data_IF_605003046580
#
_entry.id   IF_605003046580
#
_cell.length_a   1.000
_cell.length_b   1.000
_cell.length_c   1.000
_cell.angle_alpha   90.00
_cell.angle_beta   90.00
_cell.angle_gamma   90.00
#
_symmetry.space_group_name_H-M   'P 1'
#
loop_
_entity.id
_entity.type
_entity.pdbx_description
1 polymer ?
#
# COMPACT_ATOMS: atom_id res chain seq x y z
N UNK A 1 -45.35 -2.36 -32.81
CA UNK A 1 -44.61 -1.34 -32.48
C UNK A 1 -43.77 -2.08 -31.69
N UNK A 2 -43.18 -3.05 -31.95
CA UNK A 2 -42.17 -4.00 -31.25
C UNK A 2 -40.30 -3.73 -31.14
N UNK A 3 -40.14 -4.46 -30.39
CA UNK A 3 -38.73 -5.03 -30.01
C UNK A 3 -37.54 -4.61 -30.25
N UNK A 4 -37.24 -3.49 -29.65
CA UNK A 4 -35.63 -3.83 -28.96
C UNK A 4 -35.57 -3.61 -27.97
N UNK A 5 -35.93 -4.88 -26.58
CA UNK A 5 -35.11 -5.28 -25.96
C UNK A 5 -34.25 -6.15 -26.30
N UNK A 6 -33.20 -5.78 -27.05
CA UNK A 6 -31.91 -6.47 -27.12
C UNK A 6 -31.50 -7.15 -25.94
N UNK A 7 -31.41 -8.16 -25.59
CA UNK A 7 -30.88 -8.75 -24.75
C UNK A 7 -29.39 -8.71 -24.96
N UNK A 8 -28.85 -8.13 -23.82
CA UNK A 8 -27.67 -7.89 -23.76
C UNK A 8 -26.85 -8.94 -22.74
N UNK A 9 -26.41 -10.01 -23.60
CA UNK A 9 -25.88 -10.77 -22.93
C UNK A 9 -25.08 -11.04 -21.27
N UNK A 10 -25.42 -11.67 -20.20
CA UNK A 10 -24.85 -11.30 -19.13
C UNK A 10 -23.45 -10.77 -18.90
N UNK A 11 -22.31 -11.06 -19.72
CA UNK A 11 -20.65 -11.52 -20.06
C UNK A 11 -20.53 -9.91 -20.87
N UNK A 12 -21.56 -9.31 -21.68
CA UNK A 12 -21.61 -8.43 -22.47
C UNK A 12 -21.84 -6.74 -21.41
N UNK A 13 -22.52 -6.95 -20.50
CA UNK A 13 -23.05 -5.94 -19.29
C UNK A 13 -21.35 -6.15 -18.19
N UNK A 14 -21.17 -7.11 -17.61
CA UNK A 14 -19.52 -7.06 -17.29
C UNK A 14 -18.97 -7.11 -17.29
N UNK A 15 -18.52 -7.00 -18.97
CA UNK A 15 -17.17 -6.36 -19.30
C UNK A 15 -17.41 -4.89 -19.38
N UNK A 16 -18.47 -4.33 -20.18
CA UNK A 16 -18.62 -2.81 -19.95
C UNK A 16 -18.48 -2.19 -18.56
N UNK A 17 -19.16 -2.62 -17.25
CA UNK A 17 -18.57 -2.29 -16.40
C UNK A 17 -17.44 -2.24 -16.13
N UNK A 18 -16.46 -3.26 -16.16
CA UNK A 18 -15.22 -3.59 -16.40
C UNK A 18 -14.38 -2.29 -16.50
N UNK A 19 -14.73 -2.04 -18.05
CA UNK A 19 -13.76 -1.06 -19.22
C UNK A 19 -14.11 0.49 -18.12
N UNK A 20 -15.66 0.43 -17.71
CA UNK A 20 -15.40 2.02 -17.63
C UNK A 20 -14.84 2.47 -16.04
N UNK A 21 -15.03 0.96 -15.08
CA UNK A 21 -14.15 0.98 -13.71
C UNK A 21 -12.85 1.04 -14.05
N UNK A 22 -11.94 0.85 -15.32
CA UNK A 22 -10.54 0.87 -15.61
C UNK A 22 -10.73 1.87 -16.00
N UNK A 23 -11.74 3.06 -17.02
CA UNK A 23 -11.49 3.91 -17.63
C UNK A 23 -12.00 5.44 -16.44
N UNK A 24 -11.87 5.12 -16.05
CA UNK A 24 -12.57 5.78 -14.24
C UNK A 24 -14.06 7.40 -15.01
N UNK A 25 -14.62 6.39 -15.78
CA UNK A 25 -15.94 7.47 -16.05
C UNK A 25 -17.01 7.40 -15.35
N UNK A 26 -17.08 8.43 -14.19
CA UNK A 26 -17.55 7.76 -12.88
C UNK A 26 -19.05 8.28 -13.40
N UNK A 27 -19.21 9.44 -14.55
CA UNK A 27 -20.79 9.56 -15.24
C UNK A 27 -21.62 8.27 -15.11
N UNK A 28 -20.39 7.51 -16.50
CA UNK A 28 -21.09 6.23 -17.07
C UNK A 28 -21.19 5.68 -15.91
N UNK A 29 -20.53 5.33 -15.13
CA UNK A 29 -20.74 4.49 -13.91
C UNK A 29 -21.84 5.03 -13.25
N UNK A 30 -22.37 6.06 -13.06
CA UNK A 30 -23.63 6.43 -12.71
C UNK A 30 -24.76 6.20 -13.45
N UNK A 31 -24.61 6.12 -14.56
CA UNK A 31 -25.70 5.63 -15.55
C UNK A 31 -26.09 4.79 -15.37
N UNK A 32 -24.89 3.53 -15.01
CA UNK A 32 -24.85 1.53 -15.34
C UNK A 32 -25.31 1.38 -14.23
N UNK A 33 -25.19 2.01 -13.33
CA UNK A 33 -25.38 1.51 -11.43
C UNK A 33 -27.20 2.18 -11.66
N UNK A 34 -27.60 3.01 -11.81
CA UNK A 34 -29.12 3.66 -12.07
C UNK A 34 -29.81 2.66 -12.60
N UNK A 35 -29.16 1.95 -13.70
CA UNK A 35 -30.19 0.87 -14.67
C UNK A 35 -29.83 -0.25 -13.68
N UNK A 36 -28.99 -0.32 -13.45
CA UNK A 36 -28.62 -1.96 -12.68
C UNK A 36 -27.74 -1.84 -11.47
N UNK A 37 -28.06 -1.86 -10.33
CA UNK A 37 -27.65 -1.44 -8.94
C UNK A 37 -26.70 -2.96 -8.37
N UNK A 38 -27.44 -3.81 -9.22
CA UNK A 38 -26.29 -5.47 -8.82
C UNK A 38 -24.75 -5.73 -9.52
N UNK A 39 -24.66 -4.46 -10.58
CA UNK A 39 -23.72 -4.40 -11.52
C UNK A 39 -22.32 -4.34 -10.89
N UNK A 40 -22.08 -3.42 -9.26
CA UNK A 40 -21.18 -3.48 -8.59
C UNK A 40 -20.52 -4.38 -8.10
N UNK A 41 -21.76 -5.73 -7.71
CA UNK A 41 -21.01 -6.91 -7.20
C UNK A 41 -20.88 -7.76 -8.81
N UNK A 42 -21.28 -7.24 -10.04
CA UNK A 42 -21.01 -8.33 -11.26
C UNK A 42 -19.72 -8.88 -10.89
N UNK A 43 -18.94 -9.77 -11.44
CA UNK A 43 -17.95 -10.35 -12.09
C UNK A 43 -17.65 -10.67 -13.42
N UNK A 44 -16.59 -10.45 -13.45
CA UNK A 44 -15.63 -10.70 -14.67
C UNK A 44 -15.50 -11.96 -15.13
N UNK A 45 -14.87 -12.65 -16.09
CA UNK A 45 -13.71 -13.57 -16.43
C UNK A 45 -12.84 -14.04 -15.56
N UNK A 46 -12.28 -13.05 -14.88
CA UNK A 46 -11.41 -13.29 -14.01
C UNK A 46 -11.81 -13.31 -12.32
N UNK A 47 -13.11 -13.41 -12.33
CA UNK A 47 -14.23 -13.78 -10.78
C UNK A 47 -13.56 -12.01 -10.22
N UNK A 48 -13.24 -11.10 -10.31
CA UNK A 48 -13.33 -10.18 -10.79
C UNK A 48 -14.23 -8.61 -10.35
N UNK A 49 -14.41 -8.21 -9.48
CA UNK A 49 -15.79 -6.63 -9.48
C UNK A 49 -15.22 -6.12 -10.24
N UNK A 50 -16.29 -4.52 -10.48
CA UNK A 50 -15.55 -3.70 -10.90
C UNK A 50 -14.83 -2.84 -9.55
N UNK A 51 -15.39 -2.87 -8.12
CA UNK A 51 -14.46 -2.29 -7.65
C UNK A 51 -13.31 -2.98 -7.45
N UNK A 52 -12.78 -4.11 -7.69
CA UNK A 52 -11.51 -4.84 -7.83
C UNK A 52 -10.55 -4.30 -8.72
N UNK A 53 -11.25 -3.99 -9.55
CA UNK A 53 -10.75 -3.39 -10.98
C UNK A 53 -10.40 -1.80 -10.95
N UNK A 54 -11.03 -1.08 -10.31
CA UNK A 54 -11.04 0.35 -9.74
C UNK A 54 -9.70 0.31 -9.16
N UNK A 55 -9.55 -0.34 -7.92
CA UNK A 55 -8.56 -0.51 -6.87
C UNK A 55 -7.21 -1.09 -7.94
N UNK A 56 -7.08 -2.31 -8.65
CA UNK A 56 -6.02 -2.12 -9.10
C UNK A 56 -5.74 -1.37 -10.33
N UNK A 57 -6.47 -0.83 -10.61
CA UNK A 57 -5.74 0.28 -11.47
C UNK A 57 -5.45 1.56 -11.28
N UNK A 58 -5.48 1.47 -9.55
CA UNK A 58 -5.28 3.20 -9.01
C UNK A 58 -6.37 4.24 -9.32
N UNK A 59 -7.93 3.72 -9.33
CA UNK A 59 -8.61 4.96 -9.46
C UNK A 59 -9.71 5.13 -8.62
N UNK A 60 -8.73 5.92 -7.50
CA UNK A 60 -9.61 6.76 -6.34
C UNK A 60 -11.35 6.98 -6.54
N UNK A 61 -10.74 8.21 -7.64
CA UNK A 61 -12.59 8.85 -7.56
C UNK A 61 -13.72 7.37 -7.75
N UNK A 62 -13.44 6.63 -8.97
CA UNK A 62 -14.04 4.99 -9.12
C UNK A 62 -13.88 4.15 -8.06
N UNK A 63 -13.23 3.94 -6.96
CA UNK A 63 -13.15 3.09 -5.65
C UNK A 63 -13.93 4.11 -5.14
N UNK A 64 -13.80 5.33 -4.23
CA UNK A 64 -15.00 5.73 -3.77
C UNK A 64 -16.23 6.26 -3.94
N UNK A 65 -16.44 6.21 -5.27
CA UNK A 65 -17.58 5.99 -5.62
C UNK A 65 -18.36 4.60 -5.37
N UNK A 66 -17.36 3.47 -5.51
CA UNK A 66 -18.34 2.31 -5.60
C UNK A 66 -18.70 2.18 -4.41
N UNK A 67 -17.66 2.29 -3.20
CA UNK A 67 -17.60 1.80 -1.85
C UNK A 67 -18.39 2.43 -1.46
N UNK A 68 -19.28 3.35 -1.77
CA UNK A 68 -20.28 4.68 -1.01
C UNK A 68 -21.52 3.51 -1.44
N UNK A 69 -21.47 2.56 -2.60
CA UNK A 69 -23.09 2.16 -3.06
C UNK A 69 -22.97 0.40 -2.55
N UNK A 70 -21.49 0.52 -2.14
CA UNK A 70 -21.33 -1.32 -1.97
C UNK A 70 -21.95 -1.24 -0.20
N UNK A 71 -22.54 -2.21 0.21
CA UNK A 71 -22.48 -2.91 1.45
C UNK A 71 -21.61 -3.86 1.90
N UNK A 72 -21.52 -3.95 3.17
CA UNK A 72 -20.41 -5.11 3.79
C UNK A 72 -20.65 -6.23 3.55
N UNK A 73 -22.53 -6.44 3.42
CA UNK A 73 -21.99 -7.87 3.47
C UNK A 73 -22.07 -8.54 1.82
N UNK A 74 -21.86 -7.10 0.71
CA UNK A 74 -21.70 -7.99 -0.50
C UNK A 74 -20.42 -9.04 -1.03
N UNK A 75 -19.57 -8.67 0.22
CA UNK A 75 -18.57 -9.32 0.30
C UNK A 75 -18.11 -10.15 0.87
N UNK A 76 -17.03 -11.05 0.73
CA UNK A 76 -16.62 -11.84 2.35
C UNK A 76 -15.87 -11.24 2.88
N UNK A 77 -14.95 -11.67 3.94
CA UNK A 77 -14.36 -10.54 4.67
C UNK A 77 -13.17 -11.05 3.90
N UNK A 78 -12.62 -12.55 3.08
CA UNK A 78 -11.42 -12.58 2.07
C UNK A 78 -11.17 -11.18 1.19
N UNK A 79 -12.34 -11.58 0.60
CA UNK A 79 -12.19 -9.89 -0.08
C UNK A 79 -12.07 -9.17 -0.18
N UNK A 80 -12.98 -8.58 1.41
CA UNK A 80 -12.72 -7.23 1.39
C UNK A 80 -10.89 -6.84 1.96
N UNK A 81 -10.56 -8.02 2.43
CA UNK A 81 -9.06 -7.74 2.93
C UNK A 81 -7.92 -7.91 1.36
N UNK A 82 -8.56 -8.62 0.33
CA UNK A 82 -7.68 -8.28 -0.78
C UNK A 82 -8.07 -6.76 -1.57
N UNK A 83 -9.37 -6.12 -1.14
CA UNK A 83 -9.55 -5.26 -1.57
C UNK A 83 -8.88 -3.82 -0.94
N UNK A 84 -8.56 -4.52 0.61
CA UNK A 84 -7.81 -3.22 1.82
C UNK A 84 -5.93 -3.86 1.37
N UNK A 85 -6.12 -4.88 0.53
CA UNK A 85 -4.25 -4.79 0.37
C UNK A 85 -3.82 -4.36 -1.68
N UNK A 86 -4.59 -4.62 -2.15
CA UNK A 86 -5.01 -3.22 -3.13
C UNK A 86 -4.97 -1.93 -3.06
N UNK A 87 -5.80 -1.45 -2.02
CA UNK A 87 -6.00 0.22 -1.98
C UNK A 87 -4.22 0.14 -1.30
N UNK A 88 -3.44 -0.71 -0.52
CA UNK A 88 -2.30 -0.40 -0.35
C UNK A 88 -1.27 0.05 -1.28
N UNK A 89 -1.52 -0.96 -1.95
CA UNK A 89 -0.44 -1.03 -3.01
C UNK A 89 -0.62 -0.22 -3.94
N UNK A 90 -1.76 0.09 -4.48
CA UNK A 90 -2.26 1.24 -4.99
C UNK A 90 -2.10 2.51 -4.39
N UNK A 91 -1.56 3.11 -3.02
CA UNK A 91 -1.30 3.74 -2.28
C UNK A 91 -2.82 4.55 -1.74
N UNK A 92 -3.50 4.47 -2.42
CA UNK A 92 -5.03 4.90 -1.56
C UNK A 92 -5.07 4.74 -0.14
N UNK A 93 -4.30 4.92 0.77
CA UNK A 93 -4.32 4.78 2.06
C UNK A 93 -5.10 5.55 2.69
N UNK A 94 -5.89 6.75 2.56
CA UNK A 94 -6.61 7.13 3.14
C UNK A 94 -8.56 6.53 2.92
N UNK A 95 -8.70 5.73 1.82
CA UNK A 95 -9.80 4.67 1.36
C UNK A 95 -9.17 3.67 2.43
N UNK A 96 -8.01 3.19 2.42
CA UNK A 96 -7.89 2.22 3.10
C UNK A 96 -7.93 2.50 4.89
N UNK A 97 -7.99 3.30 4.99
CA UNK A 97 -8.02 4.05 6.38
C UNK A 97 -9.59 3.96 6.67
N UNK A 98 -10.15 4.47 5.48
CA UNK A 98 -11.62 4.57 5.87
C UNK A 98 -12.54 3.11 5.92
N UNK A 99 -11.99 1.89 5.32
CA UNK A 99 -12.65 0.77 4.91
C UNK A 99 -11.73 0.30 6.52
N UNK A 100 -11.24 0.22 6.94
CA UNK A 100 -9.99 -0.27 8.27
C UNK A 100 -11.36 0.39 9.50
N UNK A 101 -11.80 1.82 9.08
CA UNK A 101 -12.33 2.14 10.52
C UNK A 101 -13.97 1.62 10.50
N UNK A 102 -14.57 1.33 8.92
CA UNK A 102 -16.12 0.57 8.78
C UNK A 102 -15.74 -0.96 9.72
N UNK A 103 -14.83 -1.75 9.52
CA UNK A 103 -14.31 -2.48 9.41
C UNK A 103 -13.01 -3.43 10.04
N UNK A 104 -13.07 -3.53 11.06
CA UNK A 104 -11.72 -2.96 12.15
C UNK A 104 -11.31 -4.68 12.12
N UNK A 105 -11.97 -5.75 11.59
CA UNK A 105 -11.90 -7.11 11.79
C UNK A 105 -10.67 -7.50 10.86
N UNK A 106 -10.38 -6.45 9.41
CA UNK A 106 -9.92 -6.67 8.41
C UNK A 106 -8.17 -6.52 8.54
N UNK A 107 -8.06 -5.74 10.01
CA UNK A 107 -6.59 -4.89 10.43
C UNK A 107 -6.17 -6.58 10.76
N UNK A 108 -6.24 -7.78 11.33
CA UNK A 108 -6.07 -8.90 11.80
C UNK A 108 -6.17 -10.26 11.06
N UNK A 109 -6.54 -9.40 9.64
CA UNK A 109 -6.50 -10.69 8.52
C UNK A 109 -5.09 -11.19 8.11
N UNK A 110 -4.91 -11.94 7.60
CA UNK A 110 -3.81 -12.21 6.22
C UNK A 110 -4.05 -13.29 5.03
N UNK A 111 -3.12 -13.03 4.52
CA UNK A 111 -3.75 -14.13 3.05
C UNK A 111 -1.95 -14.63 2.90
N UNK A 112 -1.61 -15.37 1.74
CA UNK A 112 -0.62 -15.53 1.20
C UNK A 112 0.67 -14.59 1.65
N UNK A 113 0.38 -13.40 1.12
CA UNK A 113 1.08 -11.99 1.09
C UNK A 113 1.26 -12.20 2.08
N UNK A 114 1.07 -12.06 3.58
CA UNK A 114 1.37 -11.91 5.17
C UNK A 114 -0.37 -10.88 5.12
N UNK A 115 -0.08 -10.07 6.08
CA UNK A 115 -1.27 -9.03 6.72
C UNK A 115 -0.66 -7.82 5.78
N UNK A 116 -1.39 -6.50 6.37
CA UNK A 116 -1.64 -5.00 6.05
C UNK A 116 -0.61 -4.81 5.90
N UNK A 117 0.36 -4.98 7.18
CA UNK A 117 1.57 -4.67 7.66
C UNK A 117 2.65 -4.68 6.52
N UNK A 118 2.67 -6.32 6.18
CA UNK A 118 3.97 -6.40 5.28
C UNK A 118 3.48 -5.75 3.51
N UNK A 119 2.32 -6.15 3.62
CA UNK A 119 2.18 -5.09 2.13
C UNK A 119 2.40 -3.80 2.39
N UNK A 120 2.93 -2.89 3.12
CA UNK A 120 2.99 -1.69 3.64
C UNK A 120 4.60 -1.74 3.45
N UNK A 121 5.30 -2.50 3.71
CA UNK A 121 7.26 -2.45 4.24
C UNK A 121 7.33 -2.96 2.86
N UNK A 122 6.18 -3.78 1.81
CA UNK A 122 6.67 -3.75 0.58
C UNK A 122 6.95 -2.53 -0.29
N UNK A 123 6.61 -1.86 -0.10
CA UNK A 123 5.93 -0.19 -0.56
C UNK A 123 6.71 0.37 -0.65
N UNK A 124 7.68 0.92 -2.54
CA UNK A 124 8.64 1.92 -2.22
C UNK A 124 8.47 3.09 -1.92
N UNK A 125 8.83 3.74 -0.66
CA UNK A 125 8.21 5.23 -0.50
C UNK A 125 10.06 6.34 -0.10
N UNK A 126 10.41 5.99 -1.35
CA UNK A 126 11.45 6.24 -1.39
C UNK A 126 12.03 7.67 -2.15
N UNK A 127 10.93 7.62 -2.93
CA UNK A 127 9.73 8.88 -3.50
C UNK A 127 10.23 10.46 -2.50
N UNK A 128 9.36 9.80 -1.11
CA UNK A 128 9.34 10.79 -0.30
C UNK A 128 10.80 11.09 0.60
N UNK A 129 12.03 11.01 0.03
CA UNK A 129 13.16 11.51 0.36
C UNK A 129 12.97 13.38 0.81
N UNK A 130 12.23 13.67 1.80
CA UNK A 130 12.85 14.98 2.12
C UNK A 130 13.61 14.76 3.21
N UNK A 131 14.98 14.64 2.75
CA UNK A 131 16.10 14.60 3.69
C UNK A 131 15.88 15.68 4.72
N UNK A 132 15.62 15.18 5.98
CA UNK A 132 15.29 16.11 7.03
C UNK A 132 16.71 16.87 7.43
N UNK A 133 17.67 16.67 6.65
CA UNK A 133 18.90 17.51 6.15
C UNK A 133 18.95 18.60 5.43
N UNK A 134 18.34 17.99 3.76
CA UNK A 134 17.45 19.60 3.25
C UNK A 134 16.79 20.37 3.66
N UNK A 135 15.79 19.82 4.13
CA UNK A 135 15.05 20.70 5.27
C UNK A 135 15.57 21.66 6.15
N UNK A 136 16.69 21.30 6.77
CA UNK A 136 17.45 21.86 8.01
C UNK A 136 18.81 22.65 6.88
N UNK A 137 18.75 22.50 5.56
CA UNK A 137 20.06 23.10 5.21
C UNK A 137 19.29 24.92 5.00
N UNK A 138 21.06 25.15 5.11
CA UNK A 138 21.17 27.01 5.15
C UNK A 138 20.24 27.61 3.76
N UNK A 139 20.06 26.71 2.79
CA UNK A 139 19.67 27.10 1.63
C UNK A 139 17.97 27.18 1.30
N UNK A 140 17.50 26.11 2.42
CA UNK A 140 16.10 26.14 2.59
C UNK A 140 15.70 27.55 3.94
N UNK A 141 16.42 27.41 4.66
CA UNK A 141 16.42 28.60 5.67
C UNK A 141 15.87 29.88 5.18
N UNK A 142 17.09 30.09 4.26
CA UNK A 142 17.12 31.53 3.61
C UNK A 142 15.90 31.44 2.86
N UNK A 143 15.44 30.36 2.18
CA UNK A 143 14.21 30.10 1.39
C UNK A 143 13.06 30.47 1.77
N UNK A 144 12.91 30.21 2.98
CA UNK A 144 11.88 30.59 4.00
C UNK A 144 11.67 31.58 4.68
N UNK A 145 12.91 32.38 5.13
CA UNK A 145 13.50 34.08 5.47
C UNK A 145 13.20 34.80 4.56
N UNK A 146 13.16 34.08 3.11
CA UNK A 146 12.65 35.31 2.08
C UNK A 146 11.58 35.37 1.77
N UNK A 147 10.51 34.51 2.02
CA UNK A 147 9.15 34.64 2.22
C UNK A 147 8.12 33.46 1.64
N UNK A 148 9.56 32.42 1.03
CA UNK A 148 8.64 31.27 0.44
C UNK A 148 7.75 30.53 1.52
N UNK A 149 6.35 30.11 1.13
CA UNK A 149 6.12 29.47 2.41
C UNK A 149 6.43 28.04 2.72
N UNK A 150 6.83 27.59 3.95
CA UNK A 150 7.36 26.28 4.74
C UNK A 150 6.62 25.09 3.52
N UNK A 151 5.51 25.38 3.83
CA UNK A 151 4.37 24.43 3.10
C UNK A 151 5.21 24.43 1.13
N UNK A 152 5.33 25.66 0.54
CA UNK A 152 5.76 25.21 -0.81
C UNK A 152 6.76 24.34 -0.92
N UNK A 153 8.36 24.09 0.19
CA UNK A 153 8.89 23.76 -0.18
C UNK A 153 8.98 22.42 0.39
N UNK A 154 8.20 21.97 1.55
CA UNK A 154 7.47 20.97 1.77
C UNK A 154 6.33 20.20 0.57
N UNK A 155 5.65 20.79 0.43
CA UNK A 155 4.64 20.55 -0.98
C UNK A 155 5.46 20.01 -2.31
N UNK A 156 7.02 20.41 -2.67
CA UNK A 156 6.80 19.32 -4.06
C UNK A 156 6.99 17.92 -4.01
N UNK A 157 6.72 17.79 -2.43
CA UNK A 157 6.78 16.04 -2.33
C UNK A 157 5.07 15.95 -1.37
N UNK A 158 4.36 14.96 -2.23
CA UNK A 158 3.37 14.52 -1.56
C UNK A 158 3.50 14.17 -0.16
N UNK A 159 3.25 14.97 0.95
CA UNK A 159 3.77 14.88 2.25
C UNK A 159 2.15 13.59 2.78
N UNK A 160 1.78 14.27 2.48
CA UNK A 160 -0.09 13.46 2.87
C UNK A 160 -0.06 12.12 2.96
N UNK A 161 0.88 11.66 1.46
CA UNK A 161 0.69 10.09 1.63
C UNK A 161 1.48 9.33 2.57
N UNK A 162 2.98 9.60 2.77
CA UNK A 162 3.59 8.99 3.73
C UNK A 162 3.43 9.47 4.96
N UNK A 163 2.11 10.47 5.90
CA UNK A 163 1.77 10.58 6.79
C UNK A 163 0.40 9.66 7.38
N UNK A 164 -0.24 9.66 6.25
CA UNK A 164 -1.16 8.64 6.01
C UNK A 164 -0.51 7.05 6.11
N UNK A 165 0.41 6.45 5.33
CA UNK A 165 1.32 5.37 5.33
C UNK A 165 1.43 5.72 7.05
N UNK A 166 2.25 6.53 7.30
CA UNK A 166 2.79 6.17 8.80
C UNK A 166 1.41 6.28 9.82
N UNK A 167 0.66 6.85 9.68
CA UNK A 167 -0.99 6.68 10.30
C UNK A 167 -1.26 5.22 10.15
N UNK A 168 -1.74 4.74 9.38
CA UNK A 168 -2.10 3.32 9.24
C UNK A 168 -0.91 2.06 9.56
N UNK A 169 0.53 2.43 9.62
CA UNK A 169 1.51 1.58 10.29
C UNK A 169 1.14 1.63 11.69
N UNK A 170 1.56 2.63 12.62
CA UNK A 170 1.46 3.25 13.63
C UNK A 170 0.36 3.04 14.24
N UNK A 171 -1.25 2.98 13.59
CA UNK A 171 -2.13 2.36 14.59
C UNK A 171 -2.31 1.22 14.29
N UNK A 172 -2.02 0.16 13.72
CA UNK A 172 -2.17 -1.21 13.02
C UNK A 172 -0.88 -1.84 14.60
N UNK A 173 0.12 -1.14 14.63
CA UNK A 173 1.15 -1.44 15.27
C UNK A 173 0.96 -1.32 17.02
N UNK A 174 -0.09 -0.32 17.19
CA UNK A 174 -0.24 0.41 18.56
C UNK A 174 -1.68 -0.86 18.53
N UNK A 175 -2.51 -0.53 18.18
CA UNK A 175 -3.93 -1.86 18.53
C UNK A 175 -3.38 -3.20 18.45
N UNK A 176 -2.73 -3.80 17.52
CA UNK A 176 -2.03 -4.85 17.69
C UNK A 176 -0.75 -5.43 17.26
N UNK A 177 -0.14 -5.62 18.28
CA UNK A 177 1.58 -5.09 18.72
C UNK A 177 1.24 -7.01 18.23
N UNK A 178 0.95 -7.87 18.11
CA UNK A 178 1.04 -9.18 17.83
C UNK A 178 1.45 -9.26 16.54
N UNK A 179 0.75 -8.88 15.96
CA UNK A 179 0.91 -8.46 14.08
C UNK A 179 1.95 -8.41 13.33
N UNK A 180 3.14 -7.17 14.27
CA UNK A 180 4.86 -7.56 14.07
C UNK A 180 5.11 -9.02 14.30
N UNK A 181 4.72 -9.94 15.01
CA UNK A 181 5.52 -11.07 14.56
C UNK A 181 4.58 -12.36 13.96
N UNK A 182 3.15 -11.67 13.25
CA UNK A 182 2.74 -12.49 11.90
C UNK A 182 3.97 -12.93 10.79
N UNK A 183 3.83 -13.41 10.29
CA UNK A 183 4.51 -14.47 9.06
C UNK A 183 3.83 -14.11 7.93
N UNK A 184 4.39 -13.50 6.66
CA UNK A 184 3.99 -14.27 5.25
C UNK A 184 4.34 -15.86 4.88
N UNK A 185 4.11 -15.99 3.80
CA UNK A 185 3.96 -17.23 3.44
C UNK A 185 5.18 -18.02 3.07
N UNK A 186 6.40 -16.72 3.02
CA UNK A 186 8.09 -17.28 3.39
C UNK A 186 8.51 -17.41 4.37
N UNK A 187 7.50 -16.97 5.46
CA UNK A 187 8.19 -16.71 7.15
C UNK A 187 8.59 -15.35 7.30
N UNK A 188 8.45 -14.36 6.51
CA UNK A 188 9.07 -12.81 6.80
C UNK A 188 7.98 -12.54 7.59
N UNK A 189 8.26 -11.72 9.08
CA UNK A 189 7.82 -10.79 8.81
C UNK A 189 7.90 -9.18 9.10
N UNK A 190 7.15 -8.47 9.21
CA UNK A 190 7.10 -7.26 8.65
C UNK A 190 8.58 -6.68 9.00
N UNK A 191 9.49 -6.95 9.91
CA UNK A 191 10.62 -6.39 10.05
C UNK A 191 11.92 -7.29 8.82
N UNK A 192 11.66 -8.55 8.42
CA UNK A 192 12.23 -9.13 7.15
C UNK A 192 11.91 -8.35 5.77
N UNK A 193 10.69 -8.25 5.65
CA UNK A 193 10.12 -7.50 4.55
C UNK A 193 11.10 -6.07 4.23
N UNK A 194 10.64 -5.21 5.19
CA UNK A 194 11.02 -4.14 5.46
C UNK A 194 12.58 -3.97 5.44
N UNK A 195 13.92 -4.92 5.67
CA UNK A 195 15.20 -4.88 5.45
C UNK A 195 14.94 -5.50 3.78
N UNK A 196 14.50 -6.64 3.49
CA UNK A 196 14.75 -7.42 2.22
C UNK A 196 14.22 -6.12 1.39
N UNK A 197 13.50 -5.16 1.40
CA UNK A 197 13.05 -4.23 0.48
C UNK A 197 13.48 -3.03 0.87
N UNK A 198 14.18 -2.83 2.07
CA UNK A 198 15.00 -1.56 2.22
C UNK A 198 14.04 -0.40 2.66
N UNK A 199 13.37 -0.79 3.18
CA UNK A 199 12.45 0.52 3.80
C UNK A 199 12.82 0.62 5.33
N UNK A 200 13.92 1.78 4.86
CA UNK A 200 14.32 2.51 5.89
C UNK A 200 13.56 3.19 6.96
N UNK A 201 12.25 3.94 6.49
CA UNK A 201 11.44 5.07 7.31
C UNK A 201 10.16 3.62 7.50
N UNK A 202 9.96 2.44 7.19
CA UNK A 202 9.15 1.62 7.94
C UNK A 202 9.69 0.87 8.77
N UNK A 203 11.51 0.52 8.60
CA UNK A 203 12.06 -0.42 9.77
C UNK A 203 12.23 0.37 10.95
N UNK A 204 12.86 1.96 10.59
CA UNK A 204 12.75 2.77 11.91
C UNK A 204 11.51 2.85 12.81
N UNK A 205 10.37 3.26 12.10
CA UNK A 205 9.37 3.33 12.91
C UNK A 205 8.88 2.24 13.43
N UNK A 206 8.75 1.28 13.24
CA UNK A 206 8.16 -0.31 13.87
C UNK A 206 9.38 -0.31 14.47
N UNK A 207 10.63 -0.30 14.52
CA UNK A 207 11.68 -0.44 15.67
C UNK A 207 11.42 0.56 16.43
N UNK A 208 11.26 1.72 16.58
CA UNK A 208 10.94 2.55 17.56
C UNK A 208 9.49 2.46 18.53
N UNK A 209 8.94 1.16 17.96
CA UNK A 209 7.82 0.91 18.95
C UNK A 209 8.17 0.28 20.30
N UNK A 210 9.09 -0.26 19.92
CA UNK A 210 9.93 -0.52 21.65
C UNK A 210 9.44 -2.01 21.90
N UNK A 211 8.26 -2.95 21.38
CA UNK A 211 7.55 -3.64 21.40
C UNK A 211 8.09 -5.39 22.08
N UNK A 212 9.01 -5.40 20.61
CA UNK A 212 9.51 -6.56 19.72
C UNK A 212 11.01 -6.42 19.98
N UNK A 213 11.98 -5.67 20.32
CA UNK A 213 13.01 -5.66 19.97
C UNK A 213 14.10 -7.01 20.46
N UNK A 214 14.29 -7.64 21.29
CA UNK A 214 14.57 -8.88 21.44
C UNK A 214 14.12 -10.42 20.89
N UNK A 215 12.85 -10.17 20.25
CA UNK A 215 12.39 -10.81 19.19
C UNK A 215 13.22 -10.82 17.77
N UNK A 216 13.88 -9.96 17.70
CA UNK A 216 13.94 -9.76 16.05
C UNK A 216 15.25 -9.81 15.74
N UNK A 217 15.88 -9.81 16.89
CA UNK A 217 17.57 -10.10 16.94
C UNK A 217 17.88 -11.61 16.64
N UNK A 218 17.05 -12.33 17.55
CA UNK A 218 16.65 -14.23 17.26
C UNK A 218 15.47 -14.09 16.32
N UNK A 219 14.56 -13.47 15.19
CA UNK A 219 13.92 -14.22 15.07
C UNK A 219 14.63 -14.70 13.72
N UNK A 220 14.40 -15.53 13.04
CA UNK A 220 15.24 -16.47 12.20
C UNK A 220 13.95 -16.70 11.02
N UNK A 221 14.29 -16.67 9.45
CA UNK A 221 13.21 -17.18 8.34
C UNK A 221 13.30 -18.41 8.47
N UNK A 222 12.42 -18.90 7.29
CA UNK A 222 12.39 -20.43 6.75
C UNK A 222 13.31 -21.24 6.76
N UNK A 223 14.42 -20.15 6.26
CA UNK A 223 16.19 -20.73 5.78
C UNK A 223 17.53 -20.57 6.94
N UNK A 224 16.67 -20.24 8.09
CA UNK A 224 17.41 -20.04 9.32
C UNK A 224 18.23 -18.73 9.67
N UNK A 225 17.95 -17.56 8.22
CA UNK A 225 18.63 -16.33 7.87
C UNK A 225 17.58 -14.94 8.91
N UNK A 226 18.86 -14.66 9.64
CA UNK A 226 18.35 -13.74 10.55
C UNK A 226 18.43 -12.19 9.97
N UNK A 227 18.12 -10.69 10.45
CA UNK A 227 17.61 -9.99 9.79
C UNK A 227 19.17 -9.20 8.88
N UNK A 228 20.18 -9.33 9.73
CA UNK A 228 21.30 -9.17 8.98
C UNK A 228 22.04 -10.04 7.66
N UNK A 229 22.08 -11.38 7.90
CA UNK A 229 22.26 -11.95 6.86
C UNK A 229 21.13 -10.90 5.37
N UNK A 230 19.70 -10.87 5.64
CA UNK A 230 18.88 -10.22 4.67
C UNK A 230 18.94 -8.68 4.23
N UNK A 231 20.06 -8.43 5.25
CA UNK A 231 20.37 -6.79 5.13
C UNK A 231 21.59 -7.41 4.17
N UNK A 232 22.61 -8.62 3.90
CA UNK A 232 23.53 -8.51 3.16
C UNK A 232 23.50 -8.93 1.31
N UNK A 233 22.01 -9.68 1.73
CA UNK A 233 21.60 -10.06 0.49
C UNK A 233 20.86 -8.95 -0.51
N UNK A 234 21.40 -9.52 -1.89
CA UNK A 234 20.78 -8.35 -2.92
C UNK A 234 19.17 -8.05 -2.43
N UNK A 235 19.17 -6.76 -3.15
CA UNK A 235 17.31 -6.49 -2.80
C UNK A 235 16.48 -7.08 -4.23
N UNK A 236 15.88 -7.85 -4.08
CA UNK A 236 14.34 -8.31 -4.77
C UNK A 236 14.28 -7.35 -6.28
N UNK A 237 14.87 -7.58 -7.42
CA UNK A 237 14.94 -6.90 -8.49
C UNK A 237 13.94 -6.16 -8.56
N UNK A 238 14.12 -4.79 -8.76
CA UNK A 238 13.07 -3.27 -8.79
C UNK A 238 13.38 -2.79 -10.27
N UNK A 239 11.84 -3.32 -10.39
CA UNK A 239 11.52 -2.04 -12.11
C UNK A 239 12.36 -0.82 -12.18
N UNK A 240 12.46 -0.25 -11.47
CA UNK A 240 12.80 1.08 -10.60
C UNK A 240 14.21 1.24 -10.08
N UNK A 241 14.86 0.18 -10.51
CA UNK A 241 16.52 0.49 -10.37
C UNK A 241 17.09 0.76 -11.36
N UNK A 242 16.34 2.20 -11.56
CA UNK A 242 17.51 2.83 -13.42
C UNK A 242 18.95 3.26 -12.86
N UNK A 243 20.15 1.76 -13.37
CA UNK A 243 21.27 1.56 -13.47
C UNK A 243 21.95 2.41 -12.53
N UNK A 244 22.14 2.47 -11.29
CA UNK A 244 23.05 2.47 -10.32
C UNK A 244 24.56 2.33 -10.73
N UNK A 245 25.93 2.96 -10.68
CA UNK A 245 26.73 2.50 -11.35
C UNK A 245 27.03 1.59 -10.11
N UNK A 246 28.32 0.45 -10.48
CA UNK A 246 28.41 -0.32 -9.05
C UNK A 246 28.79 -0.11 -7.79
N UNK A 247 29.75 0.63 -7.91
CA UNK A 247 30.18 1.61 -6.65
C UNK A 247 29.49 2.48 -6.12
N UNK A 248 28.28 3.08 -6.40
CA UNK A 248 27.27 3.54 -5.92
C UNK A 248 25.95 2.74 -5.51
N UNK A 249 25.88 1.89 -6.32
CA UNK A 249 24.98 0.75 -5.71
C UNK A 249 25.86 0.55 -4.32
N UNK A 250 27.34 -0.63 -4.13
CA UNK A 250 27.65 -0.91 -3.28
C UNK A 250 27.66 0.03 -1.98
N UNK A 251 28.18 1.32 -2.21
CA UNK A 251 27.91 2.20 -1.01
C UNK A 251 26.33 2.36 -0.12
N UNK A 252 24.96 2.61 -0.96
CA UNK A 252 24.38 2.44 -0.28
C UNK A 252 23.69 1.00 -0.07
N UNK A 253 24.46 0.36 -0.13
CA UNK A 253 24.48 -1.28 0.42
C UNK A 253 25.05 -0.83 1.70
N UNK A 254 26.11 -0.79 1.80
CA UNK A 254 26.84 -0.76 2.73
C UNK A 254 26.70 -0.08 3.84
N UNK A 255 25.67 1.39 3.29
CA UNK A 255 25.27 2.21 4.13
C UNK A 255 24.12 1.67 5.24
N UNK A 256 23.28 0.83 4.03
CA UNK A 256 21.76 0.16 4.89
C UNK A 256 22.09 -0.89 5.77
N UNK A 257 23.59 -1.44 5.39
CA UNK A 257 23.90 -2.30 6.16
C UNK A 257 24.20 -2.16 7.29
N UNK A 258 24.78 -1.17 7.39
CA UNK A 258 25.27 -0.33 9.23
C UNK A 258 24.05 0.22 9.68
N UNK A 259 23.50 0.50 9.13
CA UNK A 259 22.13 1.32 9.40
C UNK A 259 20.90 0.26 10.23
N UNK A 260 21.39 -1.06 9.39
CA UNK A 260 20.47 -2.41 10.69
C UNK A 260 21.79 -3.40 11.40
N UNK A 261 22.37 -2.97 11.35
CA UNK A 261 23.67 -3.12 12.46
C UNK A 261 23.67 -2.68 13.63
N UNK A 262 23.81 -0.92 13.56
CA UNK A 262 23.82 -0.15 14.53
C UNK A 262 22.54 0.06 15.65
N UNK A 263 21.18 -0.86 15.54
CA UNK A 263 20.20 -1.17 16.24
C UNK A 263 20.10 -2.29 16.82
#
# INVERSE_FOLDING_TARGET
MDSILHSTQPGSLSTDTSTTAISGDSEVADIMLRKNPCLVTARDQNNATPLQKAAFCGNKEMVSYFLKSTKVEDFSNEEWFDILLLLVRTKMYDVGLELLEKNVSLATMRNEEGTVLHSLARQDMSHFRANRRILNSRRVKNAVMKGVPRRLIEGAMQPDLWLLAEKLITMLTRAYPNLMLETDSHGYTIFHVAVIYRRENVFRLIYSSGAIKHIIATSQDQNGDNILHLAAKFPPPNPRNVVSIPPLQMQKELTWFKEVEAI
#
